data_IF_193808584541
#
_entry.id   IF_193808584541
#
_cell.length_a   1.000
_cell.length_b   1.000
_cell.length_c   1.000
_cell.angle_alpha   90.00
_cell.angle_beta   90.00
_cell.angle_gamma   90.00
#
_symmetry.space_group_name_H-M   'P 1'
#
loop_
_entity.id
_entity.type
_entity.pdbx_description
1 polymer ?
#
# COMPACT_ATOMS: atom_id res chain seq x y z
N UNK A 1 -42.82 20.88 -41.35
CA UNK A 1 -41.50 20.42 -41.79
C UNK A 1 -41.04 20.49 -40.30
N UNK A 2 -40.12 19.11 -40.27
CA UNK A 2 -39.24 19.56 -38.96
C UNK A 2 -38.04 20.30 -38.95
N UNK A 3 -37.81 20.68 -38.29
CA UNK A 3 -36.14 21.61 -37.97
C UNK A 3 -34.83 20.88 -37.87
N UNK A 4 -33.94 21.37 -38.71
CA UNK A 4 -32.65 20.88 -38.83
C UNK A 4 -31.85 20.29 -37.66
N UNK A 5 -31.35 19.30 -37.68
CA UNK A 5 -30.15 18.48 -36.97
C UNK A 5 -29.44 19.72 -36.12
N UNK A 6 -28.82 19.49 -35.20
CA UNK A 6 -27.72 20.75 -34.33
C UNK A 6 -26.05 20.22 -35.16
N UNK A 7 -25.14 21.16 -35.31
CA UNK A 7 -23.84 21.51 -36.06
C UNK A 7 -23.22 20.19 -34.73
N UNK A 8 -22.16 19.64 -35.18
CA UNK A 8 -21.25 19.54 -33.91
C UNK A 8 -20.36 19.81 -33.81
N UNK A 9 -20.52 20.72 -32.40
CA UNK A 9 -19.49 21.76 -31.95
C UNK A 9 -18.89 20.87 -30.98
N UNK A 10 -17.51 20.71 -31.22
CA UNK A 10 -16.52 20.37 -30.29
C UNK A 10 -16.39 19.79 -28.79
N UNK A 11 -16.02 18.77 -28.83
CA UNK A 11 -15.47 18.69 -27.12
C UNK A 11 -14.77 19.66 -26.34
N UNK A 12 -15.61 20.29 -25.63
CA UNK A 12 -14.95 21.84 -24.90
C UNK A 12 -14.23 20.76 -24.04
N UNK A 13 -13.19 21.08 -23.66
CA UNK A 13 -12.16 20.59 -22.94
C UNK A 13 -12.45 20.49 -21.38
N UNK A 14 -13.38 19.80 -20.71
CA UNK A 14 -13.27 19.22 -19.78
C UNK A 14 -12.56 18.06 -19.71
N UNK A 15 -11.47 18.59 -19.56
CA UNK A 15 -10.04 17.46 -19.10
C UNK A 15 -10.64 17.47 -17.42
N UNK A 16 -10.98 16.48 -17.41
CA UNK A 16 -10.52 16.34 -15.63
C UNK A 16 -9.11 16.29 -15.23
N UNK A 17 -8.12 17.40 -14.67
CA UNK A 17 -6.74 17.23 -14.30
C UNK A 17 -7.09 15.72 -13.87
N UNK A 18 -6.22 14.87 -14.31
CA UNK A 18 -6.00 13.88 -13.69
C UNK A 18 -5.19 14.20 -12.29
N UNK A 19 -5.59 14.56 -11.12
CA UNK A 19 -5.30 14.78 -9.98
C UNK A 19 -4.08 13.55 -9.98
N UNK A 20 -2.60 14.28 -10.55
CA UNK A 20 -1.52 13.72 -9.91
C UNK A 20 -0.87 13.14 -8.70
N UNK A 21 -1.82 13.11 -7.87
CA UNK A 21 -1.92 12.67 -6.81
C UNK A 21 -2.19 11.22 -6.43
N UNK A 22 -1.24 10.36 -6.48
CA UNK A 22 -0.47 10.30 -5.93
C UNK A 22 1.14 9.47 -5.87
N UNK A 23 1.84 9.32 -6.96
CA UNK A 23 3.19 8.56 -7.13
C UNK A 23 3.85 8.18 -6.09
N UNK A 24 3.64 9.63 -4.78
CA UNK A 24 4.85 9.86 -3.78
C UNK A 24 4.07 8.29 -2.60
N UNK A 25 3.22 8.14 -2.26
CA UNK A 25 2.97 6.99 -1.67
C UNK A 25 3.07 5.63 -1.61
N UNK A 26 3.06 5.56 -3.71
CA UNK A 26 3.37 4.30 -4.13
C UNK A 26 4.81 3.94 -3.93
N UNK A 27 5.82 4.86 -3.71
CA UNK A 27 6.93 4.45 -3.27
C UNK A 27 7.65 4.18 -1.94
N UNK A 28 6.08 5.04 -1.25
CA UNK A 28 6.76 4.48 0.12
C UNK A 28 5.77 3.15 0.70
N UNK A 29 4.99 3.12 -0.11
CA UNK A 29 3.99 2.04 0.39
C UNK A 29 5.36 0.61 -0.08
N UNK A 30 5.98 0.96 -1.23
CA UNK A 30 6.76 -0.73 -1.57
C UNK A 30 8.04 -0.68 -0.93
N UNK A 31 8.30 0.65 -0.31
CA UNK A 31 9.25 0.98 0.32
C UNK A 31 9.16 -0.01 1.75
N UNK A 32 8.06 0.12 2.94
CA UNK A 32 7.48 -0.20 3.69
C UNK A 32 6.88 -1.62 3.70
N UNK A 33 6.57 -2.25 2.64
CA UNK A 33 6.79 -3.59 2.53
C UNK A 33 7.95 -4.33 1.90
N UNK A 34 9.00 -3.79 1.96
CA UNK A 34 10.22 -4.52 1.98
C UNK A 34 10.78 -4.32 2.67
N UNK A 35 10.97 -3.46 4.34
CA UNK A 35 11.32 -3.55 5.49
C UNK A 35 10.54 -4.56 6.17
N UNK A 36 8.59 -4.68 6.28
CA UNK A 36 8.40 -5.46 6.74
C UNK A 36 8.80 -7.24 6.14
N UNK A 37 9.42 -7.21 4.96
CA UNK A 37 9.40 -8.18 3.92
C UNK A 37 10.75 -9.07 5.22
N UNK A 38 11.72 -8.00 5.07
CA UNK A 38 13.12 -8.32 5.50
C UNK A 38 13.01 -8.03 7.04
N UNK A 39 11.71 -7.91 8.04
CA UNK A 39 11.52 -8.40 9.25
C UNK A 39 10.72 -10.29 9.38
N UNK A 40 10.17 -10.47 8.16
CA UNK A 40 9.83 -11.64 7.94
C UNK A 40 8.90 -11.74 7.29
N UNK A 41 7.95 -10.42 7.55
CA UNK A 41 6.20 -10.38 7.09
C UNK A 41 5.91 -10.58 5.52
N UNK A 42 5.99 -12.23 5.24
CA UNK A 42 5.84 -12.60 4.01
C UNK A 42 4.72 -12.45 2.94
N UNK A 43 3.42 -12.00 4.29
CA UNK A 43 2.24 -11.47 3.39
C UNK A 43 2.02 -10.05 3.08
N UNK A 44 2.29 -10.00 2.23
CA UNK A 44 2.51 -8.65 1.34
C UNK A 44 0.80 -8.04 1.39
N UNK A 45 -0.02 -9.05 0.85
CA UNK A 45 -1.80 -8.30 0.87
C UNK A 45 -2.14 -7.82 2.69
N UNK A 46 -1.94 -8.60 3.54
CA UNK A 46 -2.21 -8.20 5.00
C UNK A 46 -1.38 -7.11 5.27
N UNK A 47 0.55 -7.03 5.30
CA UNK A 47 1.02 -6.20 5.04
C UNK A 47 0.37 -5.05 4.74
N UNK A 48 0.08 -4.75 3.03
CA UNK A 48 -1.15 -3.82 2.42
C UNK A 48 -2.10 -3.51 3.30
N UNK A 49 -2.83 -3.74 3.70
CA UNK A 49 -3.80 -4.08 4.70
C UNK A 49 -3.78 -2.80 5.92
N UNK A 50 -2.73 -3.66 6.61
CA UNK A 50 -2.39 -3.10 7.76
C UNK A 50 -1.58 -1.51 7.62
N UNK A 51 -0.76 -1.68 6.82
CA UNK A 51 -0.41 -0.23 6.18
C UNK A 51 -1.18 1.04 5.67
N UNK A 52 -2.53 0.68 5.19
CA UNK A 52 -3.31 1.44 4.61
C UNK A 52 -4.12 1.48 5.63
N UNK A 53 -4.44 0.83 7.07
CA UNK A 53 -5.38 1.49 8.52
C UNK A 53 -4.43 2.13 9.36
N UNK A 54 -3.28 2.25 9.29
CA UNK A 54 -2.71 2.75 9.93
C UNK A 54 -1.56 4.12 9.62
N UNK A 55 -2.05 4.41 8.18
CA UNK A 55 -1.45 5.61 7.36
C UNK A 55 -0.25 5.69 7.02
N UNK A 56 0.23 3.90 6.63
CA UNK A 56 1.68 3.93 6.16
C UNK A 56 2.39 3.82 7.29
N UNK A 57 2.16 3.86 8.63
CA UNK A 57 3.09 4.14 9.63
C UNK A 57 3.49 2.71 9.98
N UNK A 58 5.25 2.60 9.49
CA UNK A 58 5.68 1.12 10.14
C UNK A 58 5.63 0.43 11.55
N UNK A 59 5.87 1.64 12.40
CA UNK A 59 6.02 1.25 13.74
C UNK A 59 4.58 0.57 14.16
N UNK A 60 3.57 1.10 13.99
CA UNK A 60 1.93 0.86 14.13
C UNK A 60 1.89 -0.16 13.31
N UNK A 61 1.84 -0.35 12.12
CA UNK A 61 1.57 -1.53 11.34
C UNK A 61 2.46 -3.35 11.80
N UNK A 62 4.09 -2.70 12.53
CA UNK A 62 4.70 -3.90 13.02
C UNK A 62 4.10 -4.20 14.28
N UNK A 63 3.55 -3.05 15.10
CA UNK A 63 2.67 -3.64 16.30
C UNK A 63 1.42 -4.51 15.77
N UNK A 64 0.83 -4.26 15.15
CA UNK A 64 -0.53 -4.77 15.06
C UNK A 64 -0.19 -5.91 14.37
N UNK A 65 0.61 -6.14 13.57
CA UNK A 65 0.86 -7.42 12.57
C UNK A 65 2.13 -8.04 13.43
N UNK A 66 2.22 -7.98 14.53
CA UNK A 66 2.90 -8.57 15.49
C UNK A 66 2.09 -9.17 17.23
N UNK A 67 0.86 -8.34 17.25
CA UNK A 67 0.41 -8.20 17.89
C UNK A 67 -0.55 -9.90 17.66
N UNK A 68 -0.41 -9.91 16.58
CA UNK A 68 -0.57 -11.44 15.59
C UNK A 68 0.53 -12.44 16.25
N UNK A 69 0.52 -13.18 17.43
CA UNK A 69 1.80 -14.02 17.92
C UNK A 69 2.35 -14.85 17.22
N UNK A 70 2.54 -14.68 15.56
CA UNK A 70 3.84 -15.58 14.61
C UNK A 70 4.84 -15.09 14.04
N UNK A 71 5.37 -14.21 14.56
CA UNK A 71 6.26 -13.53 13.99
C UNK A 71 7.74 -14.46 14.71
N UNK A 72 7.62 -15.54 14.55
CA UNK A 72 8.79 -16.19 15.16
C UNK A 72 9.22 -17.83 14.84
N UNK A 73 9.94 -18.12 13.97
CA UNK A 73 10.80 -19.31 14.00
C UNK A 73 12.58 -18.90 13.76
N UNK A 74 12.85 -17.86 14.22
CA UNK A 74 14.19 -17.02 13.49
C UNK A 74 15.06 -16.84 15.14
N UNK A 75 14.24 -16.82 16.22
CA UNK A 75 14.97 -16.39 17.45
C UNK A 75 15.00 -18.28 17.74
N UNK A 76 14.79 -19.22 17.60
CA UNK A 76 15.19 -20.61 17.44
C UNK A 76 16.49 -20.51 17.48
N UNK A 77 17.19 -20.11 16.93
CA UNK A 77 18.47 -20.29 16.25
C UNK A 77 19.67 -19.96 17.31
N UNK A 78 19.62 -18.79 18.02
CA UNK A 78 20.23 -17.72 18.67
C UNK A 78 20.27 -18.16 20.22
N UNK A 79 19.68 -19.32 20.81
CA UNK A 79 19.45 -19.63 22.29
C UNK A 79 20.07 -20.63 22.26
N UNK A 80 19.75 -21.88 21.23
CA UNK A 80 20.54 -22.60 21.17
C UNK A 80 21.97 -22.59 20.77
N UNK A 81 22.67 -21.80 20.67
CA UNK A 81 23.98 -21.97 20.31
C UNK A 81 24.95 -21.94 21.83
N UNK A 82 24.38 -21.50 22.79
CA UNK A 82 25.06 -21.60 23.97
C UNK A 82 24.96 -22.47 25.14
N UNK A 83 23.82 -23.90 25.11
CA UNK A 83 24.13 -24.74 25.45
C UNK A 83 24.42 -26.25 25.04
#
# INVERSE_FOLDING_TARGET
MPPPPPPPTAPDAMAPKPAAELPANHAEEDRLLKELEEMGFKQVDLNKEVLRMNEYDLEQSVDDLCGVAEWDPMLEELVYAVY
#
